data_IF_297124444516
#
_entry.id   IF_297124444516
#
_cell.length_a   1.000
_cell.length_b   1.000
_cell.length_c   1.000
_cell.angle_alpha   90.00
_cell.angle_beta   90.00
_cell.angle_gamma   90.00
#
_symmetry.space_group_name_H-M   'P 1'
#
loop_
_entity.id
_entity.type
_entity.pdbx_description
1 polymer ?
#
# COMPACT_ATOMS: atom_id res chain seq x y z
N UNK A 1 74.23 34.00 -44.17
CA UNK A 1 73.15 33.06 -44.30
C UNK A 1 72.42 32.50 -43.38
N UNK A 2 71.48 32.46 -43.54
CA UNK A 2 70.80 31.71 -42.21
C UNK A 2 69.27 31.95 -42.71
N UNK A 3 68.32 31.52 -43.51
CA UNK A 3 66.99 31.55 -43.48
C UNK A 3 66.37 31.48 -42.25
N UNK A 4 65.70 32.14 -40.96
CA UNK A 4 65.01 31.68 -40.54
C UNK A 4 63.31 31.44 -41.48
N UNK A 5 62.85 30.22 -41.08
CA UNK A 5 61.09 29.74 -41.28
C UNK A 5 60.49 29.92 -40.29
N UNK A 6 59.56 30.69 -40.39
CA UNK A 6 58.67 31.01 -39.67
C UNK A 6 57.68 29.93 -39.58
N UNK A 7 57.32 29.18 -38.34
CA UNK A 7 56.06 28.42 -38.08
C UNK A 7 55.07 29.18 -37.86
N UNK A 8 53.68 28.89 -38.08
CA UNK A 8 52.38 30.09 -38.17
C UNK A 8 51.73 29.12 -37.26
N UNK A 9 51.20 29.44 -36.22
CA UNK A 9 50.94 28.71 -35.24
C UNK A 9 49.24 29.30 -35.89
N UNK A 10 48.54 27.77 -36.11
CA UNK A 10 46.86 27.44 -36.03
C UNK A 10 46.33 27.53 -34.93
N UNK A 11 45.70 28.59 -33.82
CA UNK A 11 45.16 28.51 -32.66
C UNK A 11 43.74 28.09 -33.14
N UNK A 12 43.19 26.59 -33.44
CA UNK A 12 41.96 26.01 -33.26
C UNK A 12 41.60 26.39 -31.74
N UNK A 13 40.18 26.86 -31.61
CA UNK A 13 39.29 27.07 -31.01
C UNK A 13 38.41 26.24 -30.73
N UNK A 14 38.55 25.08 -30.35
CA UNK A 14 37.25 24.02 -29.60
C UNK A 14 36.22 25.01 -28.77
N UNK A 15 35.16 25.27 -29.44
CA UNK A 15 33.99 25.45 -29.05
C UNK A 15 33.57 24.51 -28.21
N UNK A 16 33.35 23.50 -26.81
CA UNK A 16 32.78 22.80 -26.68
C UNK A 16 31.26 23.21 -26.33
N UNK A 17 30.30 23.26 -27.18
CA UNK A 17 29.10 23.01 -26.83
C UNK A 17 28.95 22.20 -25.56
N UNK A 18 28.66 22.71 -24.24
CA UNK A 18 28.04 22.36 -23.39
C UNK A 18 26.37 21.77 -23.29
N UNK A 19 25.64 20.90 -24.13
CA UNK A 19 24.58 20.37 -24.30
C UNK A 19 24.35 20.25 -22.76
N UNK A 20 23.11 20.83 -22.47
CA UNK A 20 22.66 20.74 -21.09
C UNK A 20 21.62 20.18 -21.78
N UNK A 21 21.91 18.93 -20.86
CA UNK A 21 20.65 17.71 -20.33
C UNK A 21 19.59 18.36 -19.30
N UNK A 22 18.48 18.98 -20.08
CA UNK A 22 17.57 19.08 -18.96
C UNK A 22 16.78 18.03 -18.52
N UNK A 23 17.41 17.40 -17.43
CA UNK A 23 16.15 16.33 -16.99
C UNK A 23 14.97 16.77 -16.67
N UNK A 24 14.42 16.54 -17.82
CA UNK A 24 12.54 16.78 -17.63
C UNK A 24 12.15 15.61 -16.18
N UNK A 25 12.30 16.12 -15.02
CA UNK A 25 11.70 15.36 -14.17
C UNK A 25 10.74 14.70 -14.71
N UNK A 26 10.43 13.50 -15.33
CA UNK A 26 9.41 12.49 -15.58
C UNK A 26 8.53 12.74 -14.00
N UNK A 27 7.29 12.97 -13.47
CA UNK A 27 6.56 12.93 -12.62
C UNK A 27 5.65 12.00 -13.34
N UNK A 28 6.33 10.60 -12.99
CA UNK A 28 5.28 9.52 -13.07
C UNK A 28 4.40 9.46 -12.12
N UNK A 29 3.41 9.72 -12.77
CA UNK A 29 1.94 9.56 -12.48
C UNK A 29 1.44 8.14 -11.37
N UNK A 30 0.89 8.84 -10.15
CA UNK A 30 0.98 8.00 -9.06
C UNK A 30 0.19 7.30 -9.83
N UNK A 31 0.29 5.32 -9.42
CA UNK A 31 -0.59 3.90 -9.86
C UNK A 31 -2.11 4.46 -9.01
N UNK A 32 -2.99 3.60 -9.80
CA UNK A 32 -4.19 3.98 -9.05
C UNK A 32 -4.14 2.66 -7.85
N UNK A 33 -4.92 3.19 -6.40
CA UNK A 33 -4.63 2.12 -5.08
C UNK A 33 -5.28 0.64 -6.01
N UNK A 34 -5.80 0.71 -6.86
CA UNK A 34 -6.81 -0.29 -7.17
C UNK A 34 -6.59 -1.06 -8.82
N UNK A 35 -6.37 -1.91 -9.45
CA UNK A 35 -6.65 -1.98 -11.25
C UNK A 35 -8.13 -2.52 -11.65
N UNK A 36 -8.63 -1.73 -12.30
CA UNK A 36 -9.53 -2.54 -13.15
C UNK A 36 -10.06 -4.26 -13.01
N UNK A 37 -11.17 -4.50 -12.24
CA UNK A 37 -11.56 -5.89 -11.52
C UNK A 37 -10.93 -6.11 -10.12
N UNK A 38 -10.37 -5.38 -10.18
CA UNK A 38 -9.75 -5.95 -8.15
C UNK A 38 -10.93 -4.73 -7.46
N UNK A 39 -11.35 -5.53 -6.01
CA UNK A 39 -11.84 -5.00 -5.51
C UNK A 39 -11.34 -4.32 -3.70
N UNK A 40 -11.67 -3.35 -3.25
CA UNK A 40 -11.21 -2.45 -2.05
C UNK A 40 -11.97 -3.02 -1.03
N UNK A 41 -11.71 -3.68 0.38
CA UNK A 41 -12.42 -4.05 1.17
C UNK A 41 -12.19 -3.26 2.41
N UNK A 42 -13.37 -2.20 3.60
CA UNK A 42 -13.03 -1.55 4.24
C UNK A 42 -13.28 -1.92 5.37
N UNK A 43 -12.95 -1.93 6.49
CA UNK A 43 -13.56 -2.66 8.35
C UNK A 43 -13.58 -1.51 8.48
N UNK A 44 -14.51 -0.82 9.74
CA UNK A 44 -14.45 0.20 10.56
C UNK A 44 -15.18 -0.28 11.59
N UNK A 45 -14.51 0.20 12.96
CA UNK A 45 -14.95 0.03 14.21
C UNK A 45 -14.47 0.97 15.40
N UNK A 46 -16.26 0.93 15.92
CA UNK A 46 -15.94 2.53 17.10
C UNK A 46 -14.72 1.47 17.90
N UNK A 47 -13.84 2.14 18.55
CA UNK A 47 -12.80 2.11 19.62
C UNK A 47 -12.87 3.34 20.56
N UNK A 48 -13.00 2.64 22.02
CA UNK A 48 -11.94 4.03 22.79
C UNK A 48 -11.03 4.54 22.30
N UNK A 49 -9.93 5.97 22.63
CA UNK A 49 -9.30 6.45 22.40
C UNK A 49 -7.73 5.79 23.31
N UNK A 50 -8.04 5.20 24.18
CA UNK A 50 -7.12 4.48 24.80
C UNK A 50 -6.98 2.64 24.78
N UNK A 51 -7.45 2.05 24.05
CA UNK A 51 -7.73 0.94 23.54
C UNK A 51 -7.26 1.12 22.25
N UNK A 52 -7.05 1.83 21.29
CA UNK A 52 -6.41 2.45 19.88
C UNK A 52 -5.65 1.72 19.61
N UNK A 53 -4.31 1.96 19.93
CA UNK A 53 -2.91 1.43 20.35
C UNK A 53 -2.52 -0.31 20.33
N UNK A 54 -3.92 -1.07 21.32
CA UNK A 54 -3.97 -2.27 21.55
C UNK A 54 -4.64 -2.83 20.25
N UNK A 55 -5.62 -2.04 19.61
CA UNK A 55 -6.66 -2.46 18.79
C UNK A 55 -5.40 -2.72 17.51
N UNK A 56 -4.97 -1.78 17.11
CA UNK A 56 -4.49 -2.15 16.17
C UNK A 56 -3.05 -2.91 16.38
N UNK A 57 -2.08 -3.08 17.10
CA UNK A 57 -1.55 -4.00 17.79
C UNK A 57 -1.86 -5.23 17.19
N UNK A 58 -3.17 -5.81 17.51
CA UNK A 58 -3.83 -7.04 17.61
C UNK A 58 -4.44 -7.38 15.50
N UNK A 59 -5.19 -6.25 14.85
CA UNK A 59 -5.02 -6.01 13.63
C UNK A 59 -3.94 -6.84 13.13
N UNK A 60 -2.62 -6.22 13.41
CA UNK A 60 -1.48 -6.42 12.56
C UNK A 60 -1.05 -7.79 13.16
N UNK A 61 -1.13 -8.67 13.95
CA UNK A 61 -1.13 -9.40 14.49
C UNK A 61 -1.67 -10.97 13.33
N UNK A 62 -3.37 -10.28 13.59
CA UNK A 62 -4.31 -11.21 12.66
C UNK A 62 -3.78 -10.92 11.14
N UNK A 63 -3.78 -9.82 10.65
CA UNK A 63 -2.79 -9.50 9.31
C UNK A 63 -1.52 -10.49 8.69
N UNK A 64 -1.00 -10.68 10.28
CA UNK A 64 0.60 -11.38 10.04
C UNK A 64 -0.23 -12.90 10.13
N UNK A 65 -1.30 -13.15 10.54
CA UNK A 65 -1.45 -14.86 10.32
C UNK A 65 -2.00 -15.14 9.03
N UNK A 66 -2.65 -13.98 8.80
CA UNK A 66 -3.68 -13.91 6.98
C UNK A 66 -2.36 -14.32 6.67
N UNK A 67 -0.99 -13.94 6.29
CA UNK A 67 -0.47 -13.99 5.49
C UNK A 67 0.29 -15.01 5.18
N UNK A 68 0.26 -15.53 6.61
CA UNK A 68 1.18 -17.31 6.45
C UNK A 68 -0.22 -18.19 6.51
N UNK A 69 -0.96 -18.30 6.74
CA UNK A 69 -2.23 -19.17 6.47
C UNK A 69 -3.61 -19.06 5.67
N UNK A 70 -3.63 -17.69 5.37
CA UNK A 70 -4.60 -18.04 4.30
C UNK A 70 -3.85 -18.54 2.56
N UNK A 71 -4.90 -19.45 1.77
CA UNK A 71 -4.93 -20.13 0.91
C UNK A 71 -4.86 -18.83 -0.61
N UNK A 72 -5.64 -17.58 0.22
CA UNK A 72 -5.97 -16.63 -0.81
C UNK A 72 -4.93 -15.76 -1.02
N UNK A 73 -4.57 -14.86 -1.63
CA UNK A 73 -3.69 -13.79 -1.54
C UNK A 73 -4.66 -12.98 -1.49
N UNK A 74 -4.04 -11.43 -0.57
CA UNK A 74 -4.35 -10.27 -1.05
C UNK A 74 -3.50 -9.65 0.22
N UNK A 75 -3.69 -8.21 0.15
CA UNK A 75 -3.09 -7.34 0.62
C UNK A 75 -4.03 -6.54 1.74
N UNK A 76 -3.36 -6.29 3.21
CA UNK A 76 -4.30 -5.64 4.14
C UNK A 76 -3.31 -4.70 4.97
N UNK A 77 -3.84 -3.61 5.02
CA UNK A 77 -3.35 -2.13 5.79
C UNK A 77 -4.44 -1.87 6.81
N UNK A 78 -3.48 -1.99 8.90
CA UNK A 78 -4.23 -1.54 9.34
C UNK A 78 -4.39 -0.17 9.54
N UNK A 79 -5.33 0.85 10.63
CA UNK A 79 -4.89 2.36 10.06
C UNK A 79 -5.86 2.80 11.21
N UNK A 80 -6.49 4.15 11.63
CA UNK A 80 -7.49 4.84 12.44
C UNK A 80 -7.71 5.56 11.32
N UNK A 81 -9.28 5.20 11.38
CA UNK A 81 -10.14 6.40 10.32
C UNK A 81 -10.18 7.71 10.95
N UNK A 82 -10.46 8.76 10.08
CA UNK A 82 -10.08 10.39 10.04
C UNK A 82 -11.52 10.36 11.14
N UNK A 83 -12.42 9.34 11.65
CA UNK A 83 -13.20 9.74 12.89
C UNK A 83 -12.99 8.78 14.04
N UNK A 84 -11.58 8.48 14.00
CA UNK A 84 -11.31 7.90 15.05
C UNK A 84 -11.73 6.39 15.41
N UNK A 85 -12.37 5.95 14.01
CA UNK A 85 -12.55 4.03 14.11
C UNK A 85 -11.23 3.33 13.76
N UNK A 86 -11.27 2.51 14.62
CA UNK A 86 -10.19 1.57 13.80
C UNK A 86 -10.76 0.83 12.76
N UNK A 87 -9.57 -0.01 12.44
CA UNK A 87 -9.69 -0.82 11.18
C UNK A 87 -8.72 -1.37 9.86
N UNK A 88 -8.77 -1.70 8.80
CA UNK A 88 -7.98 -2.03 8.15
C UNK A 88 -8.74 -1.59 6.52
N UNK A 89 -7.53 -1.25 6.00
CA UNK A 89 -8.15 -1.77 3.72
C UNK A 89 -7.39 -3.20 3.28
N UNK A 90 -8.07 -3.61 2.70
CA UNK A 90 -7.77 -4.73 1.99
C UNK A 90 -8.11 -4.71 0.66
N UNK A 91 -7.03 -5.09 -0.18
CA UNK A 91 -7.13 -5.28 -1.87
C UNK A 91 -7.12 -6.82 -2.51
N UNK A 92 -8.29 -7.03 -2.55
CA UNK A 92 -8.28 -8.17 -3.23
C UNK A 92 -8.02 -8.01 -5.36
N UNK A 93 -7.73 -9.32 -5.83
CA UNK A 93 -7.30 -9.87 -7.10
C UNK A 93 -9.01 -9.11 -7.77
N UNK A 94 -9.84 -10.05 -7.48
CA UNK A 94 -11.61 -10.12 -7.66
C UNK A 94 -12.48 -10.21 -6.86
N UNK A 95 -13.54 -10.21 -7.37
CA UNK A 95 -14.30 -10.27 -6.22
C UNK A 95 -14.20 -11.88 -5.89
N UNK A 96 -14.00 -12.87 -6.75
CA UNK A 96 -14.22 -14.21 -6.72
C UNK A 96 -12.86 -14.49 -5.57
N UNK A 97 -11.85 -14.05 -5.87
CA UNK A 97 -10.66 -14.01 -4.46
C UNK A 97 -11.34 -13.49 -3.34
N UNK A 98 -11.96 -12.22 -2.93
CA UNK A 98 -12.61 -12.07 -1.95
C UNK A 98 -13.65 -12.81 -1.66
N UNK A 99 -14.68 -13.44 -2.04
CA UNK A 99 -15.52 -14.09 -1.43
C UNK A 99 -14.65 -15.78 -1.14
N UNK A 100 -13.73 -15.86 -1.57
CA UNK A 100 -12.65 -16.90 -1.14
C UNK A 100 -11.87 -16.88 0.02
N UNK A 101 -11.73 -16.11 -0.03
CA UNK A 101 -11.12 -15.12 1.41
C UNK A 101 -11.68 -15.52 2.60
N UNK A 102 -12.88 -14.72 2.54
CA UNK A 102 -13.80 -14.42 3.50
C UNK A 102 -14.58 -15.84 4.29
N UNK A 103 -14.46 -16.83 2.46
CA UNK A 103 -14.88 -18.10 3.29
C UNK A 103 -14.00 -19.27 3.97
N UNK A 104 -12.62 -18.66 3.63
CA UNK A 104 -11.72 -19.49 4.58
C UNK A 104 -11.85 -18.41 5.99
N UNK A 105 -11.55 -17.33 6.05
CA UNK A 105 -11.74 -16.69 6.88
C UNK A 105 -12.37 -16.81 8.38
N UNK A 106 -13.80 -17.50 7.91
CA UNK A 106 -14.84 -17.65 8.80
C UNK A 106 -14.81 -19.62 9.00
N UNK A 107 -13.65 -19.93 7.62
CA UNK A 107 -13.80 -21.56 8.58
C UNK A 107 -12.35 -21.79 9.39
N UNK A 108 -11.60 -20.58 9.39
CA UNK A 108 -10.37 -20.86 10.47
C UNK A 108 -10.61 -19.94 11.97
N UNK A 109 -10.82 -21.38 12.79
CA UNK A 109 -11.36 -20.67 14.55
C UNK A 109 -9.97 -20.00 14.93
N UNK A 110 -9.12 -19.89 14.31
CA UNK A 110 -8.10 -19.41 14.88
C UNK A 110 -8.14 -17.45 14.38
N UNK A 111 -8.29 -17.67 12.95
CA UNK A 111 -8.73 -16.44 12.17
C UNK A 111 -9.84 -15.87 13.33
N UNK A 112 -10.69 -16.16 13.12
CA UNK A 112 -11.78 -16.03 13.88
C UNK A 112 -11.87 -15.50 15.21
N UNK A 113 -11.09 -16.00 16.30
CA UNK A 113 -10.45 -15.81 17.92
C UNK A 113 -10.33 -14.83 17.40
N UNK A 114 -9.06 -14.34 16.57
CA UNK A 114 -8.24 -13.08 16.44
C UNK A 114 -9.08 -12.06 16.54
N UNK A 115 -9.97 -12.23 15.36
CA UNK A 115 -11.13 -11.06 15.30
C UNK A 115 -12.35 -10.64 15.90
N UNK A 116 -12.62 -11.53 16.84
CA UNK A 116 -13.25 -11.22 18.24
C UNK A 116 -12.23 -10.50 19.83
N UNK A 117 -11.21 -10.84 19.10
CA UNK A 117 -10.12 -10.53 20.03
C UNK A 117 -10.14 -8.47 19.90
N UNK A 118 -10.23 -8.61 18.51
CA UNK A 118 -10.12 -7.08 18.05
C UNK A 118 -11.42 -6.24 18.76
N UNK A 119 -12.66 -6.95 18.59
CA UNK A 119 -13.72 -6.22 18.75
C UNK A 119 -13.92 -6.11 20.27
N UNK A 120 -13.40 -7.05 20.75
CA UNK A 120 -13.96 -7.37 22.37
C UNK A 120 -12.74 -6.31 23.11
N UNK A 121 -11.41 -5.91 22.50
CA UNK A 121 -10.57 -5.10 23.16
C UNK A 121 -10.97 -3.38 22.66
N UNK A 122 -11.73 -3.02 21.82
CA UNK A 122 -12.11 -2.00 22.03
C UNK A 122 -14.23 -2.01 22.22
N UNK A 123 -14.57 -3.19 22.91
CA UNK A 123 -16.15 -3.25 24.21
C UNK A 123 -17.23 -3.47 23.00
N UNK A 124 -16.44 -3.95 21.59
CA UNK A 124 -17.94 -4.37 20.76
C UNK A 124 -17.99 -5.58 20.46
N UNK A 125 -18.63 -5.83 19.53
CA UNK A 125 -18.60 -7.28 18.79
C UNK A 125 -18.21 -6.96 17.66
N UNK A 126 -18.02 -8.46 16.37
CA UNK A 126 -18.08 -8.28 15.17
C UNK A 126 -18.75 -7.80 14.44
N UNK A 127 -19.70 -8.07 14.63
CA UNK A 127 -20.94 -7.49 14.00
C UNK A 127 -21.21 -5.91 14.34
N UNK A 128 -20.52 -5.43 14.85
CA UNK A 128 -20.69 -3.85 14.98
C UNK A 128 -19.58 -3.74 14.10
N UNK A 129 -18.75 -4.03 13.48
CA UNK A 129 -18.38 -3.76 12.22
C UNK A 129 -18.83 -3.28 10.95
N UNK A 130 -18.24 -1.73 10.39
CA UNK A 130 -18.99 -1.65 9.13
C UNK A 130 -17.95 -2.23 8.01
N UNK A 131 -18.54 -3.08 7.01
CA UNK A 131 -17.78 -3.28 5.72
C UNK A 131 -18.38 -3.34 5.09
N UNK A 132 -17.18 -2.24 4.31
CA UNK A 132 -17.79 -2.31 2.60
C UNK A 132 -16.84 -2.47 1.53
N UNK A 133 -17.11 -2.52 0.60
CA UNK A 133 -16.39 -3.27 -0.61
C UNK A 133 -16.73 -1.88 -1.98
N UNK A 134 -15.66 -1.71 -2.69
CA UNK A 134 -15.66 -1.13 -3.94
C UNK A 134 -14.75 -2.47 -5.01
N UNK A 135 -15.71 -1.62 -6.06
CA UNK A 135 -14.97 -2.63 -7.56
C UNK A 135 -14.89 -1.51 -8.08
N UNK A 136 -13.04 -1.86 -8.36
CA UNK A 136 -12.45 -0.90 -9.34
C UNK A 136 -12.62 -0.86 -11.05
N UNK A 137 -13.01 0.03 -11.55
CA UNK A 137 -13.41 -0.23 -12.71
C UNK A 137 -12.22 0.45 -13.82
#
# INVERSE_FOLDING_TARGET
>A
MNRFKSIGWLLTSFVTILSGSTLAAHHEALQPVAQPGQVIVTYRGACPNEAIDKAITLIKETIAYERKNSPILYSSSPGVWSDGRIGAVDLHESQEAMEKAFAWQVADDKWSSMYEEIASSCGITIEDFEVDSLDSR
#
